data_IF_782750018115
#
_entry.id   IF_782750018115
#
_cell.length_a   1.000
_cell.length_b   1.000
_cell.length_c   1.000
_cell.angle_alpha   90.00
_cell.angle_beta   90.00
_cell.angle_gamma   90.00
#
_symmetry.space_group_name_H-M   'P 1'
#
loop_
_entity.id
_entity.type
_entity.pdbx_description
1 polymer ?
#
# COMPACT_ATOMS: atom_id res chain seq x y z
N UNK A 1 -23.66 6.71 -1.09
CA UNK A 1 -22.36 6.21 -1.03
C UNK A 1 -21.45 7.27 -1.89
N UNK A 2 -20.33 7.68 -1.26
CA UNK A 2 -19.11 8.64 -2.25
C UNK A 2 -18.67 7.97 -3.03
N UNK A 3 -18.98 7.90 -4.31
CA UNK A 3 -18.48 6.91 -5.05
C UNK A 3 -16.57 6.99 -5.15
N UNK A 4 -16.35 6.08 -4.94
CA UNK A 4 -14.79 5.81 -4.67
C UNK A 4 -13.94 5.22 -6.19
N UNK A 5 -13.60 6.54 -6.84
CA UNK A 5 -12.94 6.51 -8.06
C UNK A 5 -11.57 5.94 -8.28
N UNK A 6 -11.29 5.17 -8.42
CA UNK A 6 -9.55 4.63 -8.73
C UNK A 6 -9.82 4.23 -9.91
N UNK A 7 -8.19 4.62 -10.88
CA UNK A 7 -8.21 3.78 -12.16
C UNK A 7 -6.86 3.14 -11.88
N UNK A 8 -7.06 2.23 -12.74
CA UNK A 8 -5.76 1.56 -13.05
C UNK A 8 -4.22 2.53 -13.19
N UNK A 9 -4.30 3.46 -13.59
CA UNK A 9 -3.53 4.79 -14.16
C UNK A 9 -2.80 5.55 -12.93
N UNK A 10 -3.94 5.40 -12.04
CA UNK A 10 -2.91 6.46 -10.80
C UNK A 10 -1.98 5.34 -9.94
N UNK A 11 -2.09 3.88 -10.64
CA UNK A 11 -0.70 3.29 -10.26
C UNK A 11 0.20 2.47 -11.11
N UNK A 12 1.49 3.38 -10.94
CA UNK A 12 2.82 2.67 -11.67
C UNK A 12 3.44 1.28 -10.89
N UNK A 13 3.28 0.76 -9.92
CA UNK A 13 3.60 -0.24 -9.23
C UNK A 13 2.77 -1.16 -8.98
N UNK A 14 2.76 -2.56 -9.69
CA UNK A 14 1.91 -3.60 -9.30
C UNK A 14 2.42 -5.36 -8.61
N UNK A 15 1.45 -5.37 -8.01
CA UNK A 15 2.05 -6.27 -7.41
C UNK A 15 0.28 -7.39 -7.22
N UNK A 16 1.08 -8.58 -8.14
CA UNK A 16 0.06 -9.88 -7.98
C UNK A 16 -0.11 -10.50 -6.74
N UNK A 17 -1.94 -10.53 -6.35
CA UNK A 17 -2.19 -11.18 -5.41
C UNK A 17 -3.13 -12.65 -5.67
N UNK A 18 -3.02 -13.78 -5.51
CA UNK A 18 -3.63 -14.99 -5.70
C UNK A 18 -4.65 -14.93 -4.27
N UNK A 19 -6.17 -15.15 -4.58
CA UNK A 19 -6.73 -15.49 -3.92
C UNK A 19 -6.82 -16.81 -3.13
N UNK A 20 -6.71 -17.31 -2.07
CA UNK A 20 -6.56 -18.71 -1.80
C UNK A 20 -8.36 -19.01 -0.85
N UNK A 21 -8.23 -20.34 -1.11
CA UNK A 21 -9.68 -20.45 -0.21
C UNK A 21 -10.05 -20.28 1.03
N UNK A 22 -8.85 -20.45 1.83
CA UNK A 22 -8.78 -19.87 3.08
C UNK A 22 -8.50 -18.23 3.67
N UNK A 23 -8.85 -17.59 2.16
CA UNK A 23 -9.04 -16.31 2.68
C UNK A 23 -10.62 -15.69 2.88
N UNK A 24 -11.37 -16.53 2.31
CA UNK A 24 -12.96 -16.55 2.35
C UNK A 24 -13.31 -16.66 3.84
N UNK A 25 -14.35 -16.59 4.60
CA UNK A 25 -14.84 -16.75 5.51
C UNK A 25 -16.00 -17.08 5.43
N UNK A 26 -17.37 -17.34 6.51
CA UNK A 26 -18.31 -18.23 6.62
C UNK A 26 -19.72 -17.80 5.70
N UNK A 27 -19.30 -16.31 5.37
CA UNK A 27 -20.10 -15.70 4.74
C UNK A 27 -20.15 -15.67 3.18
N UNK A 28 -19.32 -16.67 2.47
CA UNK A 28 -18.54 -17.18 1.54
C UNK A 28 -17.66 -16.10 0.61
N UNK A 29 -17.24 -15.13 1.12
CA UNK A 29 -16.40 -14.27 0.25
C UNK A 29 -15.19 -13.80 1.19
N UNK A 30 -14.27 -13.18 0.40
CA UNK A 30 -12.98 -12.89 1.34
C UNK A 30 -13.53 -11.93 2.42
N UNK A 31 -12.58 -12.63 3.56
CA UNK A 31 -12.90 -11.93 4.89
C UNK A 31 -12.52 -10.45 4.75
N UNK A 32 -13.04 -9.48 5.21
CA UNK A 32 -12.54 -8.25 5.22
C UNK A 32 -11.27 -7.77 5.67
N UNK A 33 -10.52 -8.43 6.92
CA UNK A 33 -9.10 -8.42 7.08
C UNK A 33 -8.37 -8.50 6.38
N UNK A 34 -8.39 -9.60 5.68
CA UNK A 34 -7.47 -9.85 4.67
C UNK A 34 -7.10 -9.07 3.34
N UNK A 35 -7.93 -8.02 3.44
CA UNK A 35 -7.21 -6.98 2.33
C UNK A 35 -6.43 -5.98 3.19
N UNK A 36 -6.31 -5.96 4.53
CA UNK A 36 -4.72 -5.41 4.87
C UNK A 36 -3.82 -5.86 5.01
N UNK A 37 -3.58 -7.37 4.58
CA UNK A 37 -2.67 -8.12 4.27
C UNK A 37 -2.19 -8.38 3.37
N UNK A 38 -3.12 -8.03 2.34
CA UNK A 38 -3.10 -7.99 0.38
C UNK A 38 -2.15 -6.88 0.67
N UNK A 39 -2.92 -5.30 0.80
CA UNK A 39 -2.45 -4.56 0.93
C UNK A 39 -0.93 -4.29 1.67
N UNK A 40 -0.35 -4.69 2.46
CA UNK A 40 0.70 -5.35 3.80
C UNK A 40 2.19 -5.47 1.93
N UNK A 41 1.36 -7.08 1.65
CA UNK A 41 2.48 -7.78 0.53
C UNK A 41 2.30 -6.55 -0.48
N UNK A 42 1.96 -5.68 -1.15
CA UNK A 42 1.69 -4.99 -1.95
C UNK A 42 2.59 -3.59 -1.14
N UNK A 43 2.81 -3.61 -0.37
CA UNK A 43 3.32 -1.86 0.05
C UNK A 43 5.20 -2.99 0.48
N UNK A 44 4.91 -3.93 0.87
CA UNK A 44 6.11 -4.39 1.12
C UNK A 44 7.35 -4.37 -0.23
N UNK A 45 6.38 -5.24 -1.20
CA UNK A 45 7.07 -5.20 -2.46
C UNK A 45 7.46 -3.82 -3.05
N UNK A 46 6.69 -2.64 -3.24
CA UNK A 46 7.00 -1.39 -3.22
C UNK A 46 8.21 -1.28 -3.03
N UNK A 47 8.56 -1.22 -1.24
CA UNK A 47 9.04 -0.73 -0.85
C UNK A 47 10.55 -1.49 -0.94
N UNK A 48 10.86 -2.69 -1.19
CA UNK A 48 11.24 -3.29 -1.63
C UNK A 48 12.36 -3.24 -3.12
N UNK A 49 11.68 -3.08 -3.93
CA UNK A 49 12.07 -2.29 -5.15
C UNK A 49 12.52 -0.80 -5.65
N UNK A 50 11.90 0.03 -4.42
CA UNK A 50 11.96 1.21 -5.11
C UNK A 50 12.27 1.86 -3.72
N UNK A 51 13.06 1.41 -2.36
CA UNK A 51 13.86 2.18 -1.15
C UNK A 51 15.22 1.95 -1.23
N UNK A 52 15.97 2.69 -1.28
CA UNK A 52 17.65 2.93 -1.08
C UNK A 52 18.01 2.20 0.33
N UNK A 53 17.34 1.11 0.11
CA UNK A 53 17.65 0.31 1.84
C UNK A 53 19.12 0.61 1.88
N UNK A 54 20.15 0.01 1.53
CA UNK A 54 21.55 0.12 2.37
C UNK A 54 22.26 1.67 2.33
N UNK A 55 20.99 2.53 2.33
CA UNK A 55 21.53 4.24 2.21
C UNK A 55 20.65 4.44 3.98
N UNK A 56 19.79 3.50 3.94
CA UNK A 56 18.95 3.93 5.30
C UNK A 56 19.56 3.69 6.32
N UNK A 57 19.46 4.35 7.40
CA UNK A 57 19.82 3.49 8.91
C UNK A 57 19.64 2.49 9.75
N UNK A 58 20.12 1.34 10.10
CA UNK A 58 19.17 0.21 9.87
C UNK A 58 18.73 0.02 11.32
N UNK A 59 18.63 0.86 12.46
CA UNK A 59 17.31 1.26 13.67
C UNK A 59 16.03 1.98 12.91
N UNK A 60 16.34 2.80 11.60
CA UNK A 60 14.82 3.20 11.68
C UNK A 60 13.81 3.01 10.34
N UNK A 61 12.98 2.39 10.42
CA UNK A 61 11.82 1.88 9.25
C UNK A 61 10.96 2.84 9.46
N UNK A 62 9.55 2.22 8.41
CA UNK A 62 8.33 2.91 8.54
C UNK A 62 7.76 1.86 9.42
N UNK A 63 6.78 2.65 10.77
CA UNK A 63 6.13 1.87 11.26
C UNK A 63 4.71 2.49 10.90
N UNK A 64 3.55 1.53 11.26
CA UNK A 64 2.07 2.07 10.54
C UNK A 64 1.62 2.88 11.61
N UNK A 65 0.84 3.74 11.42
CA UNK A 65 0.37 4.77 12.60
C UNK A 65 -1.76 4.52 12.14
N UNK A 66 -1.50 4.18 10.86
CA UNK A 66 -3.22 4.38 10.47
C UNK A 66 -3.55 3.78 9.46
N UNK A 67 -4.39 2.70 9.47
CA UNK A 67 -4.64 1.78 8.27
C UNK A 67 -6.27 2.21 8.09
N UNK A 68 -7.14 2.15 7.01
CA UNK A 68 -8.50 2.02 6.14
C UNK A 68 -8.42 1.50 5.37
N UNK A 69 -9.50 0.68 4.85
CA UNK A 69 -9.89 0.17 3.86
C UNK A 69 -11.32 0.22 3.36
N UNK A 70 -11.80 0.98 2.31
CA UNK A 70 -12.79 0.86 1.56
C UNK A 70 -13.06 -0.57 0.60
N UNK A 71 -14.42 -1.25 0.88
CA UNK A 71 -14.93 -2.24 -0.06
C UNK A 71 -15.63 -1.92 -0.73
N UNK A 72 -15.38 -1.77 -2.36
CA UNK A 72 -15.98 -1.64 -3.12
C UNK A 72 -17.43 -2.98 -3.65
N UNK A 73 -16.00 -3.86 -4.19
CA UNK A 73 -16.45 -5.04 -4.07
C UNK A 73 -16.40 -6.47 -3.68
N UNK A 74 -16.82 -7.22 -3.56
CA UNK A 74 -17.18 -9.02 -3.08
C UNK A 74 -15.93 -9.51 -4.08
N UNK A 75 -15.04 -10.08 -3.12
CA UNK A 75 -14.19 -11.39 -3.99
C UNK A 75 -14.35 -12.38 -3.92
N UNK A 76 -14.08 -13.68 -4.07
CA UNK A 76 -14.66 -15.22 -3.93
C UNK A 76 -13.01 -15.76 -4.28
N UNK A 77 -12.88 -17.20 -3.97
CA UNK A 77 -12.21 -17.96 -4.65
C UNK A 77 -12.97 -18.96 -5.96
N UNK A 78 -12.43 -18.90 -6.78
CA UNK A 78 -10.75 -18.60 -7.23
C UNK A 78 -10.48 -17.21 -8.19
N UNK A 79 -10.93 -15.90 -7.38
CA UNK A 79 -10.01 -14.54 -8.24
C UNK A 79 -8.79 -14.56 -8.04
N UNK A 80 -8.31 -13.50 -8.31
CA UNK A 80 -7.00 -13.23 -8.67
C UNK A 80 -7.43 -11.11 -8.63
N UNK A 81 -6.41 -10.51 -7.99
CA UNK A 81 -5.96 -9.40 -7.53
C UNK A 81 -4.75 -8.87 -8.43
N UNK A 82 -4.97 -7.98 -9.00
CA UNK A 82 -3.38 -6.89 -9.25
C UNK A 82 -3.84 -5.76 -8.11
N UNK A 83 -3.27 -5.62 -7.24
CA UNK A 83 -2.44 -4.21 -6.25
C UNK A 83 -1.63 -3.19 -7.30
N UNK A 84 -2.33 -2.37 -7.03
CA UNK A 84 -2.07 -0.65 -7.77
C UNK A 84 -1.13 -0.24 -6.67
N UNK A 85 0.23 0.24 -5.74
CA UNK A 85 0.60 0.96 -5.03
C UNK A 85 1.45 1.97 -5.43
N UNK A 86 1.05 3.08 -4.60
CA UNK A 86 1.59 4.11 -4.91
C UNK A 86 2.27 4.77 -3.76
N UNK A 87 2.67 5.84 -2.95
CA UNK A 87 2.87 6.73 -2.46
C UNK A 87 1.80 8.02 -3.35
N UNK A 88 0.52 7.96 -1.62
CA UNK A 88 -0.34 9.30 -2.08
C UNK A 88 0.22 10.60 -1.46
N UNK A 89 0.67 10.88 -0.65
CA UNK A 89 1.19 11.72 0.21
C UNK A 89 2.60 11.29 0.87
N UNK A 90 3.61 12.54 0.79
CA UNK A 90 5.14 12.33 1.85
C UNK A 90 5.03 13.67 2.25
N UNK A 91 5.18 13.39 3.79
CA UNK A 91 4.99 14.45 4.58
C UNK A 91 7.06 14.29 5.06
N UNK A 92 7.13 15.25 6.38
CA UNK A 92 8.16 15.26 7.06
C UNK A 92 8.51 14.16 7.44
N UNK A 93 7.88 13.51 8.30
CA UNK A 93 8.48 11.94 8.80
C UNK A 93 7.17 11.28 8.43
N UNK A 94 6.22 11.23 7.96
CA UNK A 94 5.09 10.40 7.25
C UNK A 94 4.93 10.01 5.44
N UNK A 95 4.58 8.91 5.15
CA UNK A 95 4.17 8.50 4.37
C UNK A 95 3.09 8.15 4.28
N UNK A 96 1.98 8.74 3.43
CA UNK A 96 0.93 7.55 2.97
C UNK A 96 0.72 7.12 2.15
N UNK A 97 0.19 5.57 2.34
CA UNK A 97 0.38 4.59 1.20
C UNK A 97 -0.76 4.56 0.42
N UNK A 98 -1.18 4.11 -0.32
CA UNK A 98 -2.28 3.96 -1.38
C UNK A 98 -2.33 2.66 -1.68
N UNK A 99 -3.10 2.07 -1.84
CA UNK A 99 -3.10 0.39 -2.62
C UNK A 99 -4.52 0.23 -3.63
N UNK A 100 -4.80 0.26 -4.44
CA UNK A 100 -6.23 -0.05 -5.33
C UNK A 100 -5.97 -1.30 -5.93
N UNK A 101 -6.98 -2.06 -5.27
CA UNK A 101 -7.02 -3.08 -5.70
C UNK A 101 -8.19 -3.84 -7.01
N UNK A 102 -7.57 -4.14 -7.54
CA UNK A 102 -8.46 -4.74 -9.13
C UNK A 102 -8.64 -6.35 -9.65
N UNK A 103 -9.86 -6.61 -10.21
CA UNK A 103 -9.38 -8.29 -10.41
C UNK A 103 -8.61 -7.64 -11.99
N UNK A 104 -7.35 -9.28 -11.38
CA UNK A 104 -6.50 -9.57 -12.18
C UNK A 104 -7.04 -9.34 -13.91
N UNK A 105 -6.35 -8.12 -14.43
CA UNK A 105 -6.04 -8.19 -15.86
C UNK A 105 -8.06 -7.81 -16.09
N UNK A 106 -8.15 -6.49 -15.55
CA UNK A 106 -9.53 -5.87 -15.22
C UNK A 106 -9.40 -4.29 -14.62
N UNK A 107 -10.27 -3.15 -15.24
CA UNK A 107 -10.68 -2.11 -14.69
C UNK A 107 -11.49 -2.60 -13.25
N UNK A 108 -12.02 -3.52 -13.01
CA UNK A 108 -13.02 -3.32 -12.08
C UNK A 108 -12.21 -3.41 -10.62
N UNK A 109 -12.27 -1.63 -10.13
CA UNK A 109 -12.04 -2.11 -8.52
C UNK A 109 -13.02 -2.75 -7.38
N UNK A 110 -11.71 -3.42 -6.56
CA UNK A 110 -12.57 -4.44 -5.61
C UNK A 110 -12.72 -3.69 -4.26
N UNK A 111 -11.48 -2.88 -4.02
CA UNK A 111 -10.94 -2.11 -2.93
C UNK A 111 -9.80 -1.30 -2.69
N UNK A 112 -9.85 -0.11 -1.93
CA UNK A 112 -8.97 0.75 -1.68
C UNK A 112 -8.29 0.99 -0.47
N UNK A 113 -7.10 0.51 0.32
CA UNK A 113 -6.54 0.88 1.41
C UNK A 113 -5.73 2.03 1.36
N UNK A 114 -5.23 2.34 2.91
CA UNK A 114 -4.97 3.55 3.02
C UNK A 114 -4.01 2.96 3.82
N UNK A 115 -2.41 3.40 4.23
CA UNK A 115 -1.79 3.26 5.70
C UNK A 115 -0.88 4.89 5.67
N UNK A 116 -1.36 5.15 6.77
CA UNK A 116 -0.63 6.43 7.00
C UNK A 116 0.40 5.40 8.10
N UNK A 117 2.06 5.40 7.63
CA UNK A 117 3.10 5.32 8.22
C UNK A 117 3.98 6.11 8.63
N UNK A 118 4.68 6.14 9.68
CA UNK A 118 5.91 7.35 10.29
C UNK A 118 7.13 6.82 10.18
N UNK A 119 8.04 7.20 10.23
CA UNK A 119 9.84 7.37 9.87
C UNK A 119 10.06 7.13 11.39
N UNK A 120 10.00 5.66 11.72
CA UNK A 120 11.02 5.94 13.03
C UNK A 120 11.52 5.06 14.16
N UNK A 121 12.39 5.68 14.64
CA UNK A 121 13.39 5.34 15.26
C UNK A 121 13.39 4.51 16.48
N UNK A 122 13.80 3.38 16.43
CA UNK A 122 13.38 1.89 16.71
C UNK A 122 14.66 1.66 18.15
N UNK A 123 15.81 2.63 18.13
CA UNK A 123 16.76 2.65 18.85
C UNK A 123 15.94 3.67 20.16
N UNK A 124 15.81 5.14 19.56
CA UNK A 124 15.46 6.03 20.27
C UNK A 124 13.74 5.61 20.67
N UNK A 125 13.04 4.81 20.29
CA UNK A 125 11.66 4.94 20.11
C UNK A 125 10.94 5.96 19.86
N UNK A 126 10.84 6.90 18.78
CA UNK A 126 10.81 7.98 18.37
C UNK A 126 10.64 8.24 17.36
N UNK A 127 9.55 8.77 16.65
CA UNK A 127 9.25 9.48 15.41
C UNK A 127 10.70 10.51 15.10
N UNK A 128 10.61 10.60 13.72
CA UNK A 128 12.07 10.87 12.85
C UNK A 128 12.25 11.30 11.56
N UNK A 129 12.70 12.13 11.12
CA UNK A 129 12.57 12.84 9.60
C UNK A 129 13.08 11.83 8.86
N UNK A 130 11.99 11.96 8.12
CA UNK A 130 12.45 10.90 6.54
C UNK A 130 13.61 10.74 6.09
N UNK A 131 14.62 10.39 5.91
CA UNK A 131 15.89 10.54 5.19
C UNK A 131 15.66 11.11 3.82
N UNK A 132 16.54 12.33 3.82
CA UNK A 132 16.73 13.19 2.24
C UNK A 132 16.90 11.89 1.32
N UNK A 133 17.36 11.34 1.19
CA UNK A 133 18.12 9.73 0.29
C UNK A 133 16.68 9.24 -0.18
N UNK A 134 15.82 8.73 0.59
CA UNK A 134 14.91 8.08 0.77
C UNK A 134 13.49 9.26 0.15
N UNK A 135 13.45 10.37 0.34
CA UNK A 135 12.66 11.33 -0.29
C UNK A 135 12.92 11.63 -1.35
N UNK A 136 14.10 12.19 -1.57
CA UNK A 136 14.58 12.04 -3.06
C UNK A 136 14.51 11.00 -4.15
N UNK A 137 14.65 9.63 -3.59
CA UNK A 137 13.75 8.63 -4.72
C UNK A 137 12.62 8.75 -4.60
N UNK A 138 11.99 8.89 -3.57
CA UNK A 138 10.16 8.19 -3.48
C UNK A 138 10.07 9.85 -4.68
N UNK A 139 10.30 11.04 -4.67
CA UNK A 139 10.07 12.23 -5.36
C UNK A 139 10.42 11.74 -6.81
N UNK A 140 11.19 10.99 -7.14
CA UNK A 140 11.98 10.84 -8.67
C UNK A 140 10.88 9.71 -9.59
N UNK A 141 10.54 8.93 -8.47
CA UNK A 141 9.65 7.70 -8.80
C UNK A 141 8.24 7.71 -8.90
N UNK A 142 7.88 9.18 -7.98
CA UNK A 142 6.58 9.03 -7.85
C UNK A 142 5.95 10.56 -8.63
N UNK A 143 6.06 11.05 -9.99
CA UNK A 143 5.96 12.16 -10.21
C UNK A 143 4.04 12.76 -9.53
N UNK A 144 4.49 14.02 -9.44
CA UNK A 144 3.34 14.48 -8.50
C UNK A 144 3.75 14.77 -7.42
N UNK A 145 4.31 13.62 -6.57
CA UNK A 145 4.12 13.77 -5.04
C UNK A 145 5.15 15.34 -4.82
N UNK A 146 4.60 15.84 -3.90
CA UNK A 146 5.61 17.16 -3.33
C UNK A 146 4.76 18.70 -4.35
N UNK A 147 3.98 18.44 -5.18
CA UNK A 147 3.11 19.91 -5.47
C UNK A 147 2.18 20.28 -5.00
#
# INVERSE_FOLDING_TARGET
MPTIERSRDDYRYWYPIQIRWGDMDALGHVNNARYFTFSESARLAYRDDNFPRQALPDSQDLILARTSCDFVEQLKYPDDLDAGCRIAKLGRSSLVFEVGMFRRNSERLVAVTEAVTVWFDYAAQQTTAIPDVLRDALLAYEPGLGA
#
